data_IF_210589036184
#
_entry.id   IF_210589036184
#
_cell.length_a   1.000
_cell.length_b   1.000
_cell.length_c   1.000
_cell.angle_alpha   90.00
_cell.angle_beta   90.00
_cell.angle_gamma   90.00
#
_symmetry.space_group_name_H-M   'P 1'
#
loop_
_entity.id
_entity.type
_entity.pdbx_description
1 polymer ?
#
# COMPACT_ATOMS: atom_id res chain seq x y z
N UNK A 1 -9.39 -5.83 -12.30
CA UNK A 1 -9.59 -5.11 -10.80
C UNK A 1 -7.97 -6.36 -10.19
N UNK A 2 -7.94 -5.31 -8.94
CA UNK A 2 -7.32 -6.00 -8.07
C UNK A 2 -8.11 -6.83 -7.12
N UNK A 3 -9.31 -8.00 -7.51
CA UNK A 3 -9.46 -8.10 -6.29
C UNK A 3 -9.23 -9.84 -5.75
N UNK A 4 -9.36 -9.97 -4.43
CA UNK A 4 -9.30 -11.11 -3.73
C UNK A 4 -10.00 -12.13 -4.26
N UNK A 5 -9.48 -13.15 -4.81
CA UNK A 5 -10.09 -14.74 -4.81
C UNK A 5 -10.53 -15.03 -3.39
N UNK A 6 -10.71 -14.71 -2.46
CA UNK A 6 -10.89 -15.30 -1.13
C UNK A 6 -10.73 -17.06 -1.04
N UNK A 7 -11.47 -18.10 -1.93
CA UNK A 7 -11.14 -18.92 -1.98
C UNK A 7 -9.83 -19.86 -2.01
N UNK A 8 -9.02 -19.05 -3.58
CA UNK A 8 -7.95 -19.46 -3.85
C UNK A 8 -6.69 -18.96 -2.89
N UNK A 9 -7.18 -17.86 -2.27
CA UNK A 9 -6.22 -17.10 -1.14
C UNK A 9 -6.10 -18.42 0.18
N UNK A 10 -7.19 -18.76 0.84
CA UNK A 10 -7.06 -19.80 1.55
C UNK A 10 -6.69 -21.55 1.08
N UNK A 11 -7.20 -22.02 -0.24
CA UNK A 11 -5.76 -22.73 -0.76
C UNK A 11 -4.79 -22.54 -0.65
N UNK A 12 -4.37 -21.36 -1.29
CA UNK A 12 -3.04 -20.79 -1.02
C UNK A 12 -2.03 -21.10 0.22
N UNK A 13 -2.66 -20.08 1.04
CA UNK A 13 -2.45 -20.53 2.61
C UNK A 13 -1.98 -21.95 2.91
N UNK A 14 -3.39 -22.84 2.43
CA UNK A 14 -2.71 -24.36 3.04
C UNK A 14 -2.40 -24.99 2.60
N UNK A 15 -1.50 -25.29 1.26
CA UNK A 15 -1.27 -25.54 -0.42
C UNK A 15 0.20 -25.29 0.06
N UNK A 16 0.24 -24.02 0.13
CA UNK A 16 1.78 -23.50 0.41
C UNK A 16 2.49 -23.47 1.96
N UNK A 17 1.71 -23.88 2.98
CA UNK A 17 1.73 -23.90 4.02
C UNK A 17 2.63 -22.51 4.78
N UNK A 18 1.88 -21.02 4.34
CA UNK A 18 1.85 -19.43 4.66
C UNK A 18 2.29 -19.51 5.87
N UNK A 19 2.82 -18.60 6.36
CA UNK A 19 3.14 -18.84 7.74
C UNK A 19 3.19 -17.10 8.35
N UNK A 20 3.20 -16.37 7.10
CA UNK A 20 3.58 -14.49 6.90
C UNK A 20 2.40 -14.39 5.76
N UNK A 21 0.93 -13.59 5.48
CA UNK A 21 0.62 -12.98 4.84
C UNK A 21 0.90 -11.46 4.70
N UNK A 22 1.14 -10.71 3.29
CA UNK A 22 1.74 -9.25 3.65
C UNK A 22 0.76 -8.57 2.74
N UNK A 23 -0.40 -7.85 3.80
CA UNK A 23 -1.51 -7.31 2.99
C UNK A 23 -0.86 -5.93 2.11
N UNK A 24 -0.93 -5.51 1.44
CA UNK A 24 -0.92 -4.11 1.08
C UNK A 24 -2.31 -3.15 1.27
N UNK A 25 -2.00 -2.22 2.19
CA UNK A 25 -3.34 -1.59 2.24
C UNK A 25 -3.62 -0.03 2.64
N UNK A 26 -3.72 0.88 2.03
CA UNK A 26 -4.15 0.69 0.28
C UNK A 26 -3.12 0.05 -0.72
N UNK A 27 -3.23 -0.47 -1.90
CA UNK A 27 -2.89 -1.60 -2.66
C UNK A 27 -1.69 -0.84 -3.32
N UNK A 28 -0.85 -1.10 -3.81
CA UNK A 28 0.53 -0.36 -4.58
C UNK A 28 1.10 -1.76 -5.57
N UNK A 29 0.88 -1.93 -6.40
CA UNK A 29 0.51 -0.02 -7.26
C UNK A 29 -0.76 0.34 -7.73
N UNK A 30 -1.55 -0.84 -7.63
CA UNK A 30 -2.98 -1.42 -8.03
C UNK A 30 -4.28 -0.01 -7.34
N UNK A 31 -4.02 0.92 -6.36
CA UNK A 31 -5.11 2.10 -6.18
C UNK A 31 -6.25 1.33 -5.13
N UNK A 32 -6.00 -0.13 -5.11
CA UNK A 32 -7.08 -0.89 -4.12
C UNK A 32 -7.26 -0.28 -2.84
N UNK A 33 -8.28 0.24 -2.24
CA UNK A 33 -8.39 0.92 -0.99
C UNK A 33 -9.88 -0.76 -0.28
N UNK A 34 -8.85 -1.32 0.15
CA UNK A 34 -10.10 -2.70 1.07
C UNK A 34 -11.31 -2.31 1.80
N UNK A 35 -12.39 -2.77 1.82
CA UNK A 35 -13.46 -2.26 2.33
C UNK A 35 -13.46 -3.43 3.75
N UNK A 36 -13.72 -2.74 4.92
CA UNK A 36 -14.30 -3.52 6.28
C UNK A 36 -14.08 -5.28 5.96
N UNK A 37 -15.49 -5.35 5.34
CA UNK A 37 -15.44 -6.83 5.14
C UNK A 37 -14.43 -7.60 4.35
N UNK A 38 -13.69 -6.80 3.63
CA UNK A 38 -12.96 -7.90 2.90
C UNK A 38 -11.89 -7.67 3.89
N UNK A 39 -11.33 -6.91 4.41
CA UNK A 39 -10.13 -6.90 5.88
C UNK A 39 -10.52 -7.95 6.86
N UNK A 40 -12.05 -8.05 7.04
CA UNK A 40 -12.62 -9.03 8.16
C UNK A 40 -12.37 -10.16 7.44
N UNK A 41 -12.32 -10.49 6.38
CA UNK A 41 -12.17 -12.30 5.74
C UNK A 41 -10.68 -12.60 5.31
N UNK A 42 -9.68 -11.68 5.49
CA UNK A 42 -8.19 -11.39 5.21
C UNK A 42 -7.88 -12.30 6.75
N UNK A 43 -8.45 -10.87 7.88
CA UNK A 43 -8.09 -11.35 9.19
C UNK A 43 -8.34 -13.11 9.86
N UNK A 44 -9.62 -13.37 9.23
CA UNK A 44 -10.80 -14.87 10.28
C UNK A 44 -9.48 -15.91 9.16
N UNK A 45 -8.98 -15.54 7.94
CA UNK A 45 -8.53 -16.46 6.94
C UNK A 45 -7.33 -16.82 7.49
N UNK A 46 -6.27 -15.69 8.15
CA UNK A 46 -5.22 -15.73 8.92
C UNK A 46 -5.37 -16.46 10.52
N UNK A 47 -6.23 -15.72 11.13
CA UNK A 47 -6.78 -16.34 12.28
C UNK A 47 -6.74 -18.08 12.07
N UNK A 48 -7.52 -18.58 11.64
CA UNK A 48 -8.20 -19.68 10.78
C UNK A 48 -6.73 -20.54 10.92
N UNK A 49 -5.84 -20.48 10.36
CA UNK A 49 -4.93 -21.11 9.51
C UNK A 49 -3.24 -20.89 10.46
N UNK A 50 -3.55 -19.76 11.27
CA UNK A 50 -2.22 -19.83 12.04
C UNK A 50 -0.98 -18.45 12.08
N UNK A 51 -1.86 -17.66 10.91
CA UNK A 51 -0.64 -16.59 9.54
C UNK A 51 -0.50 -15.45 10.25
N UNK A 52 0.36 -15.18 10.17
CA UNK A 52 0.93 -13.20 11.29
C UNK A 52 0.46 -13.12 9.74
N UNK A 53 -0.18 -11.60 10.21
CA UNK A 53 -0.55 -10.73 9.27
C UNK A 53 0.15 -9.39 9.36
N UNK A 54 0.70 -8.96 8.13
CA UNK A 54 1.44 -7.93 8.18
C UNK A 54 0.97 -6.89 7.18
N UNK A 55 0.01 -5.99 7.66
CA UNK A 55 -0.28 -4.82 6.71
C UNK A 55 0.53 -3.60 6.78
N UNK A 56 1.40 -3.34 5.34
CA UNK A 56 1.85 -2.77 5.16
C UNK A 56 0.62 -1.14 4.35
N UNK A 57 0.41 -0.41 5.62
CA UNK A 57 -0.13 0.48 5.74
C UNK A 57 0.33 1.97 5.07
N UNK A 58 1.69 2.40 5.07
CA UNK A 58 2.28 3.17 4.21
C UNK A 58 1.53 4.29 3.41
N UNK A 59 0.19 3.97 2.61
CA UNK A 59 -0.40 5.04 2.17
C UNK A 59 -1.47 4.88 3.04
N UNK A 60 -1.72 5.27 3.85
CA UNK A 60 -3.10 5.19 4.49
C UNK A 60 -3.72 6.74 4.65
N UNK A 61 -2.92 7.54 4.65
CA UNK A 61 -3.50 8.57 4.48
C UNK A 61 -3.78 9.53 3.01
N UNK A 62 -3.48 8.41 1.77
CA UNK A 62 -3.83 8.86 1.04
C UNK A 62 -4.80 8.28 0.37
N UNK A 63 -6.20 7.92 0.36
CA UNK A 63 -7.42 7.66 0.34
C UNK A 63 -7.65 9.08 -0.88
N UNK A 64 -8.47 8.51 -1.89
CA UNK A 64 -9.02 9.60 -2.41
C UNK A 64 -10.70 9.47 -2.56
N UNK A 65 -11.50 9.99 -3.70
CA UNK A 65 -12.71 10.04 -3.45
C UNK A 65 -13.36 9.79 -2.57
N UNK A 66 -13.34 10.58 -1.13
CA UNK A 66 -14.26 9.53 -0.57
C UNK A 66 -13.83 8.47 0.50
N UNK A 67 -13.03 7.50 -0.23
CA UNK A 67 -12.73 6.53 0.22
C UNK A 67 -11.96 6.64 1.98
N UNK A 68 -12.19 5.68 2.47
CA UNK A 68 -11.86 5.57 3.94
C UNK A 68 -10.93 4.47 4.25
N UNK A 69 -10.09 4.92 4.34
CA UNK A 69 -8.73 3.92 4.89
C UNK A 69 -9.25 3.17 6.77
N UNK A 70 -8.99 2.09 6.50
CA UNK A 70 -9.07 0.97 7.54
C UNK A 70 -7.71 0.10 7.70
N UNK A 71 -7.70 0.43 9.03
CA UNK A 71 -6.68 -0.44 9.65
C UNK A 71 -7.16 -1.76 10.25
N UNK A 72 -5.75 -2.40 9.78
CA UNK A 72 -6.28 -3.83 9.95
C UNK A 72 -6.09 -4.06 11.62
N UNK A 73 -5.72 -4.01 12.48
CA UNK A 73 -6.36 -3.69 14.32
C UNK A 73 -7.16 -2.88 14.40
N UNK A 74 -7.87 -2.21 13.70
CA UNK A 74 -9.17 -1.43 14.16
C UNK A 74 -10.04 -2.69 13.54
N UNK A 75 -10.34 -3.60 12.89
CA UNK A 75 -11.58 -4.44 11.64
C UNK A 75 -11.89 -5.40 13.25
N UNK A 76 -11.30 -6.12 13.98
CA UNK A 76 -11.23 -6.71 14.85
C UNK A 76 -10.58 -7.07 16.13
N UNK A 77 -11.06 -6.49 17.46
CA UNK A 77 -10.11 -7.08 18.39
C UNK A 77 -8.82 -7.92 18.63
N UNK A 78 -9.09 -8.93 18.04
CA UNK A 78 -8.48 -10.60 18.02
C UNK A 78 -7.05 -10.38 16.79
N UNK A 79 -7.65 -9.28 15.82
CA UNK A 79 -6.45 -9.62 14.99
C UNK A 79 -4.96 -8.69 15.45
N UNK A 80 -5.13 -8.38 16.50
CA UNK A 80 -4.14 -7.83 17.54
C UNK A 80 -3.12 -9.03 17.61
N UNK A 81 -3.54 -9.94 17.98
CA UNK A 81 -2.70 -11.06 18.50
C UNK A 81 -1.77 -11.61 17.38
N UNK A 82 -2.03 -11.76 16.45
CA UNK A 82 -1.15 -11.65 15.40
C UNK A 82 -0.94 -10.79 13.85
N UNK A 83 -1.47 -9.87 14.47
CA UNK A 83 -1.39 -8.90 13.18
C UNK A 83 0.16 -7.84 13.62
N UNK A 84 0.71 -7.17 12.26
CA UNK A 84 1.76 -6.14 12.84
C UNK A 84 1.25 -5.13 11.60
N UNK A 85 1.35 -3.83 11.69
CA UNK A 85 0.74 -2.22 11.11
C UNK A 85 2.13 -1.64 11.17
N UNK A 86 2.67 -1.68 9.50
CA UNK A 86 3.76 -0.94 9.08
C UNK A 86 3.35 0.10 8.26
N UNK A 87 3.62 1.47 8.95
CA UNK A 87 3.36 2.83 8.51
C UNK A 87 4.08 3.79 8.63
N UNK A 88 4.23 4.87 7.74
CA UNK A 88 5.55 5.75 8.07
C UNK A 88 4.51 6.80 7.43
N UNK A 89 4.98 8.53 7.80
CA UNK A 89 4.55 9.85 7.18
C UNK A 89 5.31 9.81 5.55
N UNK A 90 6.29 8.92 5.25
CA UNK A 90 7.46 9.34 4.28
C UNK A 90 6.59 9.28 2.48
N UNK A 91 5.27 8.34 2.81
CA UNK A 91 5.01 8.59 1.74
C UNK A 91 3.61 9.73 1.52
N UNK A 92 2.75 9.91 2.53
CA UNK A 92 2.00 10.93 2.38
C UNK A 92 2.34 12.29 2.35
N UNK A 93 3.59 12.51 3.08
CA UNK A 93 4.30 13.97 2.88
C UNK A 93 5.49 14.04 1.97
N UNK A 94 5.38 13.40 1.29
CA UNK A 94 6.68 13.20 -0.02
C UNK A 94 8.08 13.70 0.81
N UNK A 95 8.24 12.85 2.15
CA UNK A 95 9.32 13.04 2.68
C UNK A 95 10.72 11.36 2.73
N UNK A 96 10.38 11.03 1.71
CA UNK A 96 11.24 9.76 1.71
C UNK A 96 12.63 9.34 1.76
N UNK A 97 13.40 10.63 1.77
CA UNK A 97 14.30 10.65 2.13
C UNK A 97 15.00 10.68 3.31
N UNK A 98 14.03 10.69 3.85
CA UNK A 98 13.99 10.96 5.68
C UNK A 98 14.20 9.40 6.03
N UNK A 99 14.01 8.19 5.94
CA UNK A 99 14.09 6.51 5.83
C UNK A 99 13.40 6.56 7.33
N UNK A 100 12.43 6.68 7.78
CA UNK A 100 11.65 6.63 9.05
C UNK A 100 10.17 5.79 8.95
N UNK A 101 10.96 4.79 9.36
CA UNK A 101 8.98 4.20 9.48
C UNK A 101 8.57 3.63 10.82
N UNK A 102 7.82 3.02 10.89
CA UNK A 102 7.19 2.45 12.19
C UNK A 102 6.47 1.32 12.35
N UNK A 103 6.65 0.14 13.32
CA UNK A 103 5.85 -1.04 13.00
C UNK A 103 4.67 -0.90 14.23
N UNK A 104 3.53 -0.97 14.61
CA UNK A 104 2.59 -1.38 15.34
C UNK A 104 2.24 -2.63 15.73
N UNK A 105 2.96 -2.94 16.82
CA UNK A 105 2.65 -4.44 16.71
C UNK A 105 1.96 -4.90 18.59
N UNK A 106 1.19 -4.99 18.77
CA UNK A 106 0.40 -4.64 19.95
C UNK A 106 0.34 -6.46 20.53
N UNK A 107 0.60 -7.26 20.38
CA UNK A 107 1.51 -8.38 20.68
C UNK A 107 1.90 -8.78 21.51
N UNK A 108 2.58 -8.43 23.05
CA UNK A 108 4.51 -8.26 23.25
C UNK A 108 5.42 -9.59 23.05
N UNK A 109 4.90 -10.44 21.99
CA UNK A 109 5.59 -11.59 22.30
C UNK A 109 5.84 -11.68 20.49
N UNK A 110 5.25 -10.99 19.89
CA UNK A 110 5.63 -10.51 18.59
C UNK A 110 6.28 -9.48 18.26
N UNK A 111 6.03 -8.48 19.22
CA UNK A 111 6.78 -7.05 19.40
C UNK A 111 8.41 -7.30 19.87
N UNK A 112 8.49 -8.41 20.81
CA UNK A 112 10.03 -8.61 21.34
C UNK A 112 10.49 -9.17 20.12
N UNK A 113 10.03 -9.94 19.48
CA UNK A 113 10.64 -10.87 18.55
C UNK A 113 11.02 -9.99 17.47
N UNK A 114 10.22 -9.00 16.68
CA UNK A 114 10.49 -8.19 16.14
C UNK A 114 11.78 -7.48 16.40
N UNK A 115 11.45 -6.47 17.68
CA UNK A 115 12.76 -5.78 18.05
C UNK A 115 14.20 -6.49 18.27
N UNK A 116 13.89 -7.88 18.37
CA UNK A 116 14.88 -8.51 18.90
C UNK A 116 15.80 -9.05 17.27
N UNK A 117 15.43 -8.87 16.07
CA UNK A 117 15.96 -8.82 14.80
C UNK A 117 15.88 -7.91 14.47
N UNK A 118 15.52 -6.45 14.75
CA UNK A 118 15.72 -5.15 14.18
C UNK A 118 17.00 -5.15 14.63
N UNK A 119 17.17 -5.68 15.91
CA UNK A 119 18.99 -5.32 16.85
C UNK A 119 19.72 -6.41 15.98
N UNK A 120 19.73 -7.14 15.75
CA UNK A 120 20.40 -8.58 14.68
C UNK A 120 20.71 -7.58 13.68
N UNK A 121 19.91 -7.34 12.57
CA UNK A 121 20.07 -6.71 11.61
C UNK A 121 20.77 -5.08 11.51
N UNK A 122 21.11 -4.38 12.92
CA UNK A 122 21.02 -3.13 12.93
C UNK A 122 20.60 -1.73 12.48
N UNK A 123 19.26 -2.39 12.37
CA UNK A 123 18.20 -1.49 11.96
C UNK A 123 17.00 -0.76 13.31
N UNK A 124 17.65 -0.44 14.06
CA UNK A 124 17.17 -0.42 15.22
C UNK A 124 17.12 1.73 15.39
N UNK A 125 17.90 2.13 14.76
CA UNK A 125 18.53 3.39 15.02
C UNK A 125 17.86 4.38 14.23
N UNK A 126 16.84 5.27 13.84
CA UNK A 126 16.62 6.01 13.14
C UNK A 126 17.07 7.89 13.16
N UNK A 127 17.26 8.24 11.70
CA UNK A 127 17.77 9.47 11.74
C UNK A 127 16.80 10.33 12.67
N UNK A 128 17.54 11.51 13.78
CA UNK A 128 16.93 12.06 14.18
C UNK A 128 16.44 13.40 13.57
N UNK A 129 16.67 13.70 12.59
CA UNK A 129 15.71 14.54 10.84
C UNK A 129 14.57 13.76 11.07
N UNK A 130 14.46 12.55 10.99
CA UNK A 130 13.49 11.95 10.21
C UNK A 130 12.70 11.83 11.66
N UNK A 131 12.96 12.04 12.80
CA UNK A 131 11.39 11.86 13.76
C UNK A 131 11.12 13.45 13.96
N UNK A 132 12.01 14.18 13.86
CA UNK A 132 11.62 15.19 13.59
C UNK A 132 10.38 15.83 12.80
N UNK A 133 10.61 15.86 11.39
CA UNK A 133 10.24 15.39 10.07
C UNK A 133 9.08 14.66 10.14
N UNK A 134 8.77 13.76 10.79
CA UNK A 134 7.47 12.89 10.77
C UNK A 134 6.65 13.33 12.31
N UNK A 135 6.92 13.84 13.20
CA UNK A 135 6.34 14.55 13.99
C UNK A 135 5.79 15.69 13.83
N UNK A 136 6.44 16.34 12.60
CA UNK A 136 5.77 17.89 11.79
C UNK A 136 5.06 17.72 11.29
N UNK A 137 5.47 16.80 10.01
CA UNK A 137 4.38 16.14 9.53
C UNK A 137 3.01 16.01 9.91
N UNK A 138 3.07 14.85 11.00
CA UNK A 138 1.53 14.34 11.48
C UNK A 138 0.89 16.05 12.69
N UNK A 139 1.45 16.22 12.93
CA UNK A 139 0.84 17.99 14.12
C UNK A 139 0.69 18.83 12.87
N UNK A 140 1.50 18.85 12.05
CA UNK A 140 1.18 20.25 11.37
C UNK A 140 1.01 20.26 9.78
N UNK A 141 1.25 19.21 9.29
CA UNK A 141 0.99 18.65 7.99
C UNK A 141 -0.18 18.94 7.44
N UNK A 142 -1.27 18.69 7.66
CA UNK A 142 -3.01 18.32 7.42
C UNK A 142 -3.15 19.43 6.65
N UNK A 143 -3.03 20.50 6.41
CA UNK A 143 -3.09 21.54 5.62
C UNK A 143 -2.61 21.01 4.52
N UNK A 144 -1.28 20.39 4.40
CA UNK A 144 -0.56 20.58 2.73
C UNK A 144 -1.60 19.02 2.24
N UNK A 145 -1.53 18.11 3.46
CA UNK A 145 -2.10 16.83 2.90
C UNK A 145 -3.66 17.06 2.15
N UNK A 146 -4.87 17.76 2.57
CA UNK A 146 -6.03 18.66 2.26
C UNK A 146 -6.00 19.35 1.12
N UNK A 147 -4.99 20.35 0.73
CA UNK A 147 -4.70 20.41 -0.64
C UNK A 147 -4.22 19.79 -1.18
N UNK A 148 -3.26 18.60 -1.06
CA UNK A 148 -2.35 17.85 -2.02
C UNK A 148 -3.57 16.70 -2.66
N UNK A 149 -4.70 16.03 -2.22
CA UNK A 149 -5.46 15.13 -2.35
C UNK A 149 -6.73 15.41 -3.75
N UNK A 150 -6.94 16.74 -3.40
CA UNK A 150 -7.64 17.57 -4.78
C UNK A 150 -6.63 17.32 -6.28
N UNK A 151 -5.35 17.51 -5.95
CA UNK A 151 -4.28 17.87 -7.26
C UNK A 151 -4.28 16.44 -7.38
N UNK A 152 -4.02 15.45 -6.91
CA UNK A 152 -3.75 13.92 -7.21
C UNK A 152 -5.48 13.92 -8.10
N UNK A 153 -6.65 13.85 -7.44
CA UNK A 153 -7.67 13.52 -8.00
C UNK A 153 -7.93 13.98 -9.29
N UNK A 154 -7.68 15.24 -9.63
CA UNK A 154 -7.74 15.96 -10.76
C UNK A 154 -6.53 15.75 -12.00
N UNK A 155 -5.24 15.33 -11.05
CA UNK A 155 -4.20 14.63 -12.46
C UNK A 155 -4.78 13.09 -13.21
N UNK A 156 -5.18 12.18 -11.24
CA UNK A 156 -5.87 10.77 -12.02
C UNK A 156 -6.77 11.20 -13.21
N UNK A 157 -8.06 11.78 -12.60
CA UNK A 157 -9.11 11.99 -13.63
C UNK A 157 -8.72 12.59 -14.51
N UNK A 158 -7.58 13.61 -14.92
CA UNK A 158 -6.84 13.59 -16.49
C UNK A 158 -6.47 12.65 -17.38
N UNK A 159 -5.95 11.69 -16.63
CA UNK A 159 -4.80 10.47 -16.94
C UNK A 159 -6.10 9.64 -17.39
N UNK A 160 -7.30 9.45 -16.48
CA UNK A 160 -8.12 8.36 -16.95
C UNK A 160 -8.76 8.56 -17.66
N UNK A 161 -9.29 9.77 -18.19
CA UNK A 161 -9.90 10.46 -19.18
C UNK A 161 -9.23 10.29 -20.39
N UNK A 162 -8.26 10.76 -21.07
CA UNK A 162 -7.53 11.08 -21.56
C UNK A 162 -7.18 9.85 -22.72
N UNK A 163 -6.86 9.16 -21.72
CA UNK A 163 -5.91 7.55 -22.11
C UNK A 163 -6.94 6.81 -22.87
N UNK A 164 -8.09 6.77 -21.63
CA UNK A 164 -9.54 6.00 -22.41
C UNK A 164 -10.15 6.76 -23.35
N UNK A 165 -10.32 8.00 -23.78
CA UNK A 165 -10.90 8.35 -24.60
C UNK A 165 -9.71 8.22 -26.46
N UNK A 166 -8.79 8.54 -26.20
CA UNK A 166 -7.52 8.44 -27.15
C UNK A 166 -6.66 7.30 -27.38
N UNK A 167 -6.80 6.58 -26.70
CA UNK A 167 -5.87 4.92 -26.37
C UNK A 167 -6.78 3.73 -26.68
N UNK A 168 -6.15 2.53 -26.44
CA UNK A 168 -6.16 1.41 -26.48
C UNK A 168 -5.84 0.73 -24.92
N UNK A 169 -5.42 1.44 -23.92
CA UNK A 169 -4.91 1.44 -22.80
C UNK A 169 -6.27 1.27 -21.77
N UNK A 170 -6.14 0.36 -21.05
CA UNK A 170 -7.31 0.25 -20.04
C UNK A 170 -6.62 1.05 -18.94
N UNK A 171 -7.10 1.63 -17.89
CA UNK A 171 -6.96 2.78 -17.02
C UNK A 171 -7.19 2.08 -15.89
N UNK A 172 -6.67 1.92 -14.45
CA UNK A 172 -6.90 1.21 -13.74
C UNK A 172 -7.09 2.24 -12.59
N UNK A 173 -8.45 2.67 -12.58
CA UNK A 173 -9.01 4.40 -11.46
C UNK A 173 -8.27 3.75 -10.16
N UNK A 174 -7.39 4.85 -9.35
CA UNK A 174 -7.26 4.13 -8.13
C UNK A 174 -8.45 4.76 -6.92
N UNK A 175 -8.52 4.18 -6.37
CA UNK A 175 -9.32 4.74 -4.92
C UNK A 175 -8.31 5.56 -4.03
N UNK A 176 -7.34 5.50 -4.25
CA UNK A 176 -5.87 5.44 -2.94
C UNK A 176 -4.59 5.49 -4.03
N UNK A 177 -3.58 6.65 -3.15
CA UNK A 177 -1.96 6.23 -3.22
C UNK A 177 -2.13 7.37 -4.34
N UNK A 178 -0.99 7.28 -5.15
CA UNK A 178 -0.58 8.18 -6.07
C UNK A 178 -0.29 7.75 -7.49
N UNK A 179 -0.13 6.63 -7.37
CA UNK A 179 -0.02 5.59 -8.80
C UNK A 179 -1.35 5.36 -9.50
N UNK A 180 -1.02 5.46 -10.63
CA UNK A 180 -2.50 5.04 -11.79
C UNK A 180 -1.70 3.66 -12.55
N UNK A 181 -2.08 2.58 -12.60
CA UNK A 181 -1.98 1.30 -13.05
C UNK A 181 -2.52 1.31 -14.79
N UNK A 182 -2.09 1.13 -15.57
CA UNK A 182 -1.82 0.87 -17.06
C UNK A 182 -1.92 -0.39 -17.54
N UNK A 183 -2.67 -0.75 -18.35
CA UNK A 183 -2.66 -2.29 -19.15
C UNK A 183 -3.03 -1.73 -20.44
N UNK A 184 -1.27 -2.30 -20.95
CA UNK A 184 -1.09 -1.99 -22.81
C UNK A 184 -1.51 -3.38 -23.25
N UNK A 185 -2.02 -4.50 -23.14
CA UNK A 185 -2.29 -5.59 -23.99
C UNK A 185 -2.87 -5.57 -24.77
N UNK A 186 -3.84 -4.35 -25.13
CA UNK A 186 -4.38 -4.35 -26.42
C UNK A 186 -3.61 -3.98 -27.41
N UNK A 187 -2.46 -3.57 -27.07
CA UNK A 187 -1.50 -3.39 -28.32
C UNK A 187 -0.77 -4.66 -28.54
N UNK A 188 -0.46 -5.85 -28.34
CA UNK A 188 -0.24 -6.94 -28.47
C UNK A 188 1.23 -6.83 -28.66
N UNK A 189 1.67 -6.08 -27.61
CA UNK A 189 3.57 -5.54 -28.03
C UNK A 189 3.90 -6.87 -26.55
N UNK A 190 5.47 -7.11 -27.16
CA UNK A 190 6.62 -7.68 -25.98
C UNK A 190 6.75 -6.76 -25.41
N UNK A 191 7.29 -6.84 -23.46
CA UNK A 191 7.84 -5.88 -22.94
C UNK A 191 9.12 -5.19 -23.28
N UNK A 192 9.15 -5.49 -23.98
CA UNK A 192 10.47 -5.12 -24.98
C UNK A 192 10.86 -3.67 -25.86
N UNK A 193 9.49 -4.59 -26.31
CA UNK A 193 9.22 -3.22 -27.82
C UNK A 193 8.09 -2.10 -27.09
N UNK A 194 7.31 -2.76 -26.26
CA UNK A 194 6.60 -1.74 -25.27
C UNK A 194 7.62 -0.64 -24.48
N UNK A 195 8.31 -1.36 -23.91
CA UNK A 195 9.98 -0.49 -23.18
C UNK A 195 10.75 0.73 -24.26
N UNK A 196 10.50 0.34 -25.19
CA UNK A 196 11.17 0.78 -26.72
C UNK A 196 10.40 1.98 -26.76
N UNK A 197 9.50 1.75 -26.98
CA UNK A 197 8.23 3.20 -27.57
C UNK A 197 7.95 3.72 -26.38
N UNK A 198 8.18 3.38 -25.23
CA UNK A 198 7.58 4.40 -24.09
C UNK A 198 8.62 5.06 -23.71
N UNK A 199 10.12 4.32 -23.78
CA UNK A 199 11.19 5.43 -23.61
C UNK A 199 12.23 6.08 -24.49
N UNK A 200 11.94 5.45 -25.62
CA UNK A 200 12.61 6.30 -26.91
C UNK A 200 12.10 7.05 -27.53
N UNK A 201 10.74 6.54 -28.21
CA UNK A 201 9.77 7.14 -29.09
C UNK A 201 9.12 8.38 -28.28
N UNK A 202 8.16 7.70 -27.44
CA UNK A 202 7.95 8.53 -26.63
C UNK A 202 7.95 9.12 -25.07
N UNK A 203 9.54 9.11 -25.02
CA UNK A 203 10.64 9.47 -23.90
C UNK A 203 9.95 9.93 -22.84
N UNK A 204 9.25 8.67 -22.07
CA UNK A 204 8.24 8.57 -21.14
C UNK A 204 9.97 7.46 -20.09
N UNK A 205 9.21 7.81 -18.64
CA UNK A 205 10.12 7.08 -17.60
C UNK A 205 8.74 6.44 -16.86
N UNK A 206 8.02 5.15 -17.44
CA UNK A 206 7.17 4.75 -16.61
C UNK A 206 8.14 3.55 -15.17
N UNK A 207 7.28 3.58 -14.40
CA UNK A 207 7.83 1.89 -13.27
C UNK A 207 7.05 0.73 -14.03
#
# INVERSE_FOLDING_TARGET
>A
SFDIDFEQLEKDIVDNEVKVYVLCNPHNPGGRVWSKEELQKIGQLCQKHGVILVSDEIHQDLTLYDNKHHSINTIDPSFKDFSLVLTSATKTFNIAGTKNSFAIIENPKLRKAFSQQQLVNNQHEVSTLGLIATEVAYTKGKAWLEALKPVLEDNINEVVTTLSQKTAIKVMKPGGTYLVWLDFSAYGLSHEELQHKIRKEAKLVLN
#
